data_IF_648715429650
#
_entry.id   IF_648715429650
#
_cell.length_a   1.000
_cell.length_b   1.000
_cell.length_c   1.000
_cell.angle_alpha   90.00
_cell.angle_beta   90.00
_cell.angle_gamma   90.00
#
_symmetry.space_group_name_H-M   'P 1'
#
loop_
_entity.id
_entity.type
_entity.pdbx_description
1 polymer ?
#
# COMPACT_ATOMS: atom_id res chain seq x y z
N UNK A 1 24.03 12.46 1.89
CA UNK A 1 23.28 13.06 1.25
C UNK A 1 24.32 14.14 0.98
N UNK A 2 25.07 13.99 -0.17
CA UNK A 2 25.90 15.19 -0.40
C UNK A 2 25.71 15.21 -2.27
N UNK A 3 24.63 16.02 -2.74
CA UNK A 3 24.45 16.49 -4.17
C UNK A 3 25.71 17.44 -4.30
N UNK A 4 26.31 16.37 -5.87
CA UNK A 4 27.49 17.21 -6.48
C UNK A 4 27.11 19.06 -6.84
N UNK A 5 26.99 19.90 -6.61
CA UNK A 5 26.76 21.04 -7.19
C UNK A 5 28.02 21.44 -8.29
N UNK A 6 27.09 21.38 -9.34
CA UNK A 6 27.95 22.15 -10.57
C UNK A 6 28.61 23.18 -10.44
N UNK A 7 29.55 23.61 -10.58
CA UNK A 7 30.48 24.83 -10.41
C UNK A 7 30.12 25.63 -11.45
N UNK A 8 29.72 26.50 -11.41
CA UNK A 8 29.02 27.51 -12.00
C UNK A 8 30.79 28.64 -12.68
N UNK A 9 30.57 28.22 -13.88
CA UNK A 9 31.75 29.14 -14.47
C UNK A 9 31.53 30.47 -14.21
N UNK A 10 32.01 31.75 -13.68
CA UNK A 10 31.59 32.83 -13.43
C UNK A 10 32.95 33.63 -14.87
N UNK A 11 31.13 33.94 -15.47
CA UNK A 11 32.38 34.37 -17.31
C UNK A 11 32.89 35.43 -16.76
N UNK A 12 33.41 36.24 -15.41
CA UNK A 12 34.25 37.56 -15.00
C UNK A 12 35.47 37.62 -14.72
N UNK A 13 35.98 36.06 -14.95
CA UNK A 13 37.39 35.61 -14.41
C UNK A 13 38.49 36.53 -15.25
N UNK A 14 39.58 36.94 -15.38
CA UNK A 14 40.29 37.59 -16.12
C UNK A 14 40.94 36.30 -16.64
N UNK A 15 41.10 36.06 -17.92
CA UNK A 15 41.96 34.60 -18.85
C UNK A 15 43.36 35.06 -18.08
N UNK A 16 43.83 34.33 -17.50
CA UNK A 16 45.17 34.11 -17.11
C UNK A 16 45.73 33.23 -18.02
N UNK A 17 46.66 33.95 -18.97
CA UNK A 17 47.01 33.48 -20.03
C UNK A 17 48.17 32.63 -19.31
N UNK A 18 48.25 31.37 -18.37
CA UNK A 18 49.40 30.59 -18.42
C UNK A 18 50.18 30.13 -20.31
N UNK A 19 51.19 30.53 -20.29
CA UNK A 19 51.52 29.87 -20.83
C UNK A 19 51.86 28.47 -21.13
N UNK A 20 50.79 27.73 -21.18
CA UNK A 20 51.18 26.63 -21.94
C UNK A 20 51.19 26.58 -22.85
N UNK A 21 51.74 25.77 -23.46
CA UNK A 21 52.28 25.75 -25.45
C UNK A 21 50.71 25.03 -25.67
N UNK A 22 49.69 25.74 -26.57
CA UNK A 22 48.88 25.01 -27.67
C UNK A 22 49.79 24.11 -28.60
N UNK A 23 50.11 23.21 -28.14
CA UNK A 23 50.25 21.69 -28.75
C UNK A 23 49.06 21.95 -30.28
N UNK A 24 49.43 22.77 -30.96
CA UNK A 24 48.51 22.31 -32.33
C UNK A 24 49.00 21.01 -32.58
N UNK A 25 48.42 19.83 -32.57
CA UNK A 25 48.78 18.63 -32.72
C UNK A 25 48.45 18.66 -33.74
N UNK A 26 49.27 18.61 -34.83
CA UNK A 26 49.23 19.31 -36.59
C UNK A 26 48.70 18.05 -37.42
N UNK A 27 47.29 17.89 -37.01
CA UNK A 27 46.24 17.77 -37.68
C UNK A 27 44.85 18.72 -38.46
N UNK A 28 45.75 19.25 -39.06
CA UNK A 28 44.54 19.69 -40.08
C UNK A 28 43.62 18.64 -39.85
N UNK A 29 42.32 19.03 -39.42
CA UNK A 29 40.97 18.86 -39.37
C UNK A 29 41.05 18.75 -41.13
N UNK A 30 41.32 17.38 -41.83
CA UNK A 30 40.95 17.57 -43.78
C UNK A 30 39.67 17.69 -43.78
N UNK A 31 39.81 18.78 -44.33
CA UNK A 31 38.08 19.61 -45.02
C UNK A 31 37.52 18.37 -45.64
N UNK A 32 36.66 17.95 -45.11
CA UNK A 32 35.96 17.14 -45.47
C UNK A 32 35.18 17.07 -46.72
N UNK A 33 35.47 16.86 -47.95
CA UNK A 33 34.73 17.13 -49.33
C UNK A 33 33.79 16.43 -49.53
N UNK A 34 32.44 17.25 -49.66
CA UNK A 34 31.36 16.85 -49.53
C UNK A 34 31.65 15.49 -50.58
N UNK A 35 31.57 14.11 -50.89
CA UNK A 35 31.06 13.03 -51.12
C UNK A 35 30.14 13.66 -52.19
N UNK A 36 30.08 13.12 -53.68
CA UNK A 36 28.77 13.37 -54.85
C UNK A 36 28.08 12.34 -54.81
N UNK A 37 27.25 12.58 -53.59
CA UNK A 37 26.23 11.78 -52.93
C UNK A 37 25.03 12.12 -53.84
N UNK A 38 24.15 11.36 -54.08
CA UNK A 38 23.21 11.78 -54.96
C UNK A 38 21.82 11.96 -53.38
N UNK A 39 20.57 12.90 -54.29
CA UNK A 39 19.90 12.85 -53.30
C UNK A 39 18.89 11.26 -52.64
N UNK A 40 19.38 10.72 -53.65
CA UNK A 40 18.44 9.24 -53.33
C UNK A 40 18.85 8.49 -52.30
N UNK A 41 20.66 8.73 -52.51
CA UNK A 41 21.26 7.62 -51.69
C UNK A 41 21.85 8.39 -50.39
N UNK A 42 21.38 9.56 -50.07
CA UNK A 42 21.52 10.36 -48.97
C UNK A 42 20.16 9.70 -47.97
N UNK A 43 18.90 9.40 -48.66
CA UNK A 43 17.43 9.32 -48.32
C UNK A 43 17.51 7.25 -47.86
N UNK A 44 18.06 6.42 -48.88
CA UNK A 44 18.14 5.59 -48.71
C UNK A 44 19.60 5.35 -46.93
N UNK A 45 20.00 5.98 -47.02
CA UNK A 45 21.37 6.22 -45.86
C UNK A 45 20.61 6.62 -44.70
N UNK A 46 19.62 7.78 -44.46
CA UNK A 46 18.91 7.93 -43.92
C UNK A 46 17.98 6.80 -43.34
N UNK A 47 17.29 6.76 -44.04
CA UNK A 47 16.09 5.03 -43.95
C UNK A 47 16.59 3.98 -42.94
N UNK A 48 18.36 3.98 -43.52
CA UNK A 48 19.06 2.69 -43.22
C UNK A 48 19.92 3.07 -41.86
N UNK A 49 20.47 3.96 -41.14
CA UNK A 49 19.89 4.72 -40.01
C UNK A 49 18.96 5.03 -39.00
N UNK A 50 17.72 5.35 -39.39
CA UNK A 50 16.51 4.93 -38.69
C UNK A 50 15.84 3.17 -38.16
N UNK A 51 16.27 2.40 -39.57
CA UNK A 51 16.09 1.27 -39.06
C UNK A 51 17.40 0.51 -38.10
N UNK A 52 18.47 1.15 -38.57
CA UNK A 52 19.74 0.50 -37.53
C UNK A 52 19.46 1.23 -35.89
N UNK A 53 18.49 2.29 -35.87
CA UNK A 53 18.61 2.94 -34.42
C UNK A 53 17.37 2.22 -33.76
N UNK A 54 16.25 1.79 -34.11
CA UNK A 54 14.81 1.07 -33.74
C UNK A 54 15.33 -0.24 -33.94
N UNK A 55 16.06 -0.89 -34.35
CA UNK A 55 16.51 -2.37 -34.22
C UNK A 55 17.45 -2.21 -32.51
N UNK A 56 18.44 -1.51 -32.25
CA UNK A 56 19.23 -1.31 -31.16
C UNK A 56 18.09 -0.73 -30.07
N UNK A 57 17.57 0.32 -30.37
CA UNK A 57 16.26 0.68 -29.35
C UNK A 57 15.55 -0.55 -28.72
N UNK A 58 15.04 -1.42 -29.94
CA UNK A 58 14.29 -2.96 -29.50
C UNK A 58 14.95 -3.40 -28.85
N UNK A 59 16.64 -3.72 -29.09
CA UNK A 59 17.22 -4.57 -28.84
C UNK A 59 17.94 -4.18 -26.86
N UNK A 60 17.83 -3.06 -26.83
CA UNK A 60 18.50 -2.30 -25.92
C UNK A 60 17.10 -2.38 -24.68
N UNK A 61 15.90 -2.63 -24.93
CA UNK A 61 14.39 -2.72 -24.17
C UNK A 61 14.40 -3.84 -24.02
N UNK A 62 14.79 -4.74 -24.91
CA UNK A 62 14.45 -6.67 -24.20
C UNK A 62 15.30 -7.06 -23.41
N UNK A 63 16.79 -6.54 -23.91
CA UNK A 63 18.06 -6.90 -22.80
C UNK A 63 17.58 -6.12 -20.96
N UNK A 64 17.16 -4.59 -21.04
CA UNK A 64 16.91 -3.98 -20.18
C UNK A 64 15.62 -4.62 -19.40
N UNK A 65 14.36 -5.40 -20.10
CA UNK A 65 13.18 -6.03 -19.59
C UNK A 65 14.14 -7.32 -19.03
N UNK A 66 14.51 -8.14 -19.55
CA UNK A 66 15.37 -9.26 -19.21
C UNK A 66 16.10 -9.22 -17.94
N UNK A 67 17.18 -7.42 -17.87
CA UNK A 67 17.45 -7.10 -16.44
C UNK A 67 16.74 -6.94 -15.38
N UNK A 68 15.42 -6.75 -15.87
CA UNK A 68 14.48 -6.06 -14.50
C UNK A 68 13.98 -7.47 -14.13
N UNK A 69 14.05 -8.55 -14.90
CA UNK A 69 13.21 -9.81 -14.87
C UNK A 69 14.58 -10.86 -13.80
N UNK A 70 15.58 -10.77 -13.91
CA UNK A 70 16.48 -11.25 -13.21
C UNK A 70 16.36 -10.22 -11.67
N UNK A 71 16.42 -9.04 -11.94
CA UNK A 71 16.80 -8.67 -11.11
C UNK A 71 15.55 -8.61 -9.69
N UNK A 72 14.23 -9.09 -10.10
CA UNK A 72 13.16 -9.42 -9.47
C UNK A 72 13.22 -10.63 -8.90
N UNK A 73 13.65 -11.46 -9.62
CA UNK A 73 13.95 -13.21 -9.27
C UNK A 73 14.89 -12.77 -8.35
N UNK A 74 16.22 -12.32 -8.18
CA UNK A 74 16.77 -12.13 -7.39
C UNK A 74 16.64 -11.64 -6.19
N UNK A 75 15.48 -10.47 -5.94
CA UNK A 75 14.93 -9.94 -4.92
C UNK A 75 14.01 -10.82 -4.06
N UNK A 76 13.63 -11.93 -4.68
CA UNK A 76 12.55 -12.83 -4.23
C UNK A 76 13.53 -14.18 -3.90
N UNK A 77 14.35 -14.56 -4.26
CA UNK A 77 15.41 -15.16 -3.67
C UNK A 77 15.75 -14.54 -1.95
N UNK A 78 16.22 -14.06 -2.36
CA UNK A 78 16.59 -12.88 -1.46
C UNK A 78 16.02 -12.63 -0.58
N UNK A 79 14.59 -12.43 -0.37
CA UNK A 79 13.55 -12.15 0.27
C UNK A 79 13.35 -13.57 0.89
N UNK A 80 13.18 -15.29 0.73
CA UNK A 80 12.81 -16.02 0.99
C UNK A 80 14.24 -16.64 1.48
N UNK A 81 15.56 -16.49 1.69
CA UNK A 81 16.52 -16.73 2.48
C UNK A 81 16.72 -15.66 3.44
N UNK A 82 16.39 -14.45 3.42
CA UNK A 82 16.36 -13.82 4.96
C UNK A 82 14.65 -14.31 5.63
N UNK A 83 13.70 -14.43 5.26
CA UNK A 83 12.28 -15.15 5.56
C UNK A 83 13.40 -16.45 6.45
N UNK A 84 13.92 -17.19 5.43
CA UNK A 84 14.34 -18.65 5.78
C UNK A 84 15.40 -18.74 7.42
N UNK A 85 15.79 -17.43 7.29
CA UNK A 85 17.08 -17.30 8.71
C UNK A 85 16.18 -16.80 9.80
N UNK A 86 15.16 -16.24 9.66
CA UNK A 86 14.31 -15.54 10.73
C UNK A 86 14.14 -16.40 11.30
N UNK A 87 13.24 -17.51 10.44
CA UNK A 87 12.26 -18.72 10.99
C UNK A 87 13.15 -19.46 11.62
N UNK A 88 14.19 -19.33 11.28
CA UNK A 88 15.28 -20.45 12.27
C UNK A 88 15.78 -20.49 13.31
N UNK A 89 16.14 -18.81 13.51
CA UNK A 89 16.89 -17.81 14.43
C UNK A 89 15.48 -18.09 15.37
N UNK A 90 14.15 -17.85 15.42
CA UNK A 90 12.86 -17.69 16.18
C UNK A 90 12.70 -19.89 16.83
N UNK A 91 12.99 -20.44 15.96
CA UNK A 91 12.67 -21.86 16.30
C UNK A 91 13.82 -22.43 17.42
N UNK A 92 15.53 -21.47 17.08
CA UNK A 92 16.95 -21.53 17.77
C UNK A 92 16.31 -21.54 19.25
N UNK A 93 15.66 -19.92 19.58
CA UNK A 93 15.44 -19.47 20.25
C UNK A 93 14.36 -19.94 21.06
N UNK A 94 14.25 -21.16 20.65
CA UNK A 94 12.97 -21.97 21.52
C UNK A 94 11.54 -22.00 21.17
N UNK A 95 10.90 -20.49 20.38
CA UNK A 95 9.76 -20.46 20.17
C UNK A 95 9.34 -21.01 18.77
N UNK A 96 7.82 -20.88 18.64
CA UNK A 96 7.12 -21.21 17.81
C UNK A 96 6.72 -19.86 16.80
N UNK A 97 6.49 -19.62 15.62
CA UNK A 97 6.11 -18.55 14.90
C UNK A 97 4.72 -18.08 15.70
N UNK A 98 4.24 -19.20 16.30
CA UNK A 98 2.78 -18.45 16.80
C UNK A 98 3.08 -18.17 17.97
N UNK A 99 3.78 -18.62 18.78
CA UNK A 99 3.87 -18.03 20.68
C UNK A 99 5.09 -16.51 20.31
N UNK A 100 6.22 -16.71 19.02
CA UNK A 100 6.48 -15.49 19.00
C UNK A 100 5.97 -14.40 18.65
N UNK A 101 5.01 -14.31 17.68
CA UNK A 101 4.01 -13.42 17.64
C UNK A 101 3.02 -12.71 18.01
N UNK A 102 2.61 -13.90 19.15
CA UNK A 102 1.82 -13.40 20.64
C UNK A 102 2.49 -12.47 21.28
N UNK A 103 3.64 -13.01 21.78
CA UNK A 103 4.78 -12.62 22.51
C UNK A 103 5.02 -10.82 21.77
N UNK A 104 5.66 -10.95 20.86
CA UNK A 104 5.29 -9.92 20.68
C UNK A 104 4.44 -8.69 20.57
N UNK A 105 3.45 -9.43 19.73
CA UNK A 105 1.85 -8.31 20.15
C UNK A 105 1.60 -8.01 21.47
N UNK A 106 1.78 -8.63 22.34
CA UNK A 106 1.04 -8.97 23.74
C UNK A 106 2.57 -8.36 24.69
N UNK A 107 3.81 -7.66 24.23
CA UNK A 107 5.09 -7.20 25.19
C UNK A 107 4.75 -5.93 25.81
N UNK A 108 5.02 -6.50 26.74
CA UNK A 108 5.16 -5.18 28.23
C UNK A 108 6.16 -4.41 27.70
N UNK A 109 7.18 -4.28 27.22
CA UNK A 109 8.37 -3.87 26.73
C UNK A 109 7.70 -2.41 26.46
N UNK A 110 7.92 -0.89 26.92
CA UNK A 110 7.48 -0.10 26.17
C UNK A 110 8.03 0.50 24.83
N UNK A 111 8.95 -0.12 24.74
CA UNK A 111 10.18 0.39 22.88
C UNK A 111 9.38 -0.76 22.06
N UNK A 112 9.49 -1.99 22.71
CA UNK A 112 9.08 -2.67 21.62
C UNK A 112 7.58 -2.79 21.17
N UNK A 113 6.81 -2.48 22.29
CA UNK A 113 4.91 -2.34 22.00
C UNK A 113 5.12 -0.83 21.36
N UNK A 114 5.57 -0.01 21.42
CA UNK A 114 5.73 1.51 20.61
C UNK A 114 5.91 1.47 19.12
N UNK A 115 7.15 0.29 18.93
CA UNK A 115 7.32 -0.15 17.52
C UNK A 115 6.50 -1.17 16.89
N UNK A 116 6.09 -2.36 17.45
CA UNK A 116 4.72 -3.20 17.31
C UNK A 116 3.45 -2.40 16.37
N UNK A 117 3.14 -1.09 17.27
CA UNK A 117 1.85 -0.72 17.44
C UNK A 117 2.06 0.40 15.89
N UNK A 118 3.44 0.82 16.11
CA UNK A 118 3.58 1.77 14.77
C UNK A 118 3.71 0.72 13.21
N UNK A 119 4.08 -0.09 13.25
CA UNK A 119 4.24 -1.50 12.54
C UNK A 119 2.62 -1.87 12.06
N UNK A 120 2.10 -1.52 12.89
CA UNK A 120 0.84 -2.20 12.96
C UNK A 120 -0.22 -1.32 11.96
N UNK A 121 -0.28 -0.04 12.52
CA UNK A 121 -1.07 0.87 11.58
C UNK A 121 -0.37 1.51 10.27
N UNK A 122 0.57 1.33 10.27
CA UNK A 122 1.48 1.88 8.69
C UNK A 122 1.05 0.45 7.41
N UNK A 123 1.31 -0.47 8.42
CA UNK A 123 1.43 -1.61 7.29
C UNK A 123 0.61 -3.69 7.79
N UNK A 124 -0.42 -2.87 9.15
CA UNK A 124 -1.33 -3.70 9.74
C UNK A 124 -2.62 -4.23 8.24
N UNK A 125 -2.47 -3.06 8.18
CA UNK A 125 -3.69 -3.29 6.69
C UNK A 125 -3.34 -4.35 6.01
N UNK A 126 -2.56 -4.08 5.05
CA UNK A 126 -1.49 -4.85 3.83
C UNK A 126 -1.20 -6.35 4.66
N UNK A 127 -1.09 -6.54 5.97
CA UNK A 127 -1.06 -7.64 6.89
C UNK A 127 -2.29 -8.32 6.64
N UNK A 128 -2.93 -7.74 6.99
CA UNK A 128 -4.31 -8.68 6.92
C UNK A 128 -5.28 -8.94 5.67
N UNK A 129 -4.49 -7.90 4.64
CA UNK A 129 -5.52 -8.30 3.51
C UNK A 129 -4.52 -9.27 2.94
N UNK A 130 -2.74 -9.65 2.86
CA UNK A 130 -2.51 -10.88 2.86
C UNK A 130 -2.59 -11.68 3.45
N UNK A 131 -3.10 -11.97 4.57
CA UNK A 131 -3.77 -13.09 5.74
C UNK A 131 -5.07 -13.49 4.69
N UNK A 132 -6.24 -12.71 4.27
CA UNK A 132 -7.19 -13.01 3.89
C UNK A 132 -6.97 -13.45 2.74
N UNK A 133 -6.36 -12.67 1.35
CA UNK A 133 -5.74 -13.30 0.33
C UNK A 133 -5.43 -15.29 0.71
N UNK A 134 -4.89 -15.32 1.53
CA UNK A 134 -4.54 -16.46 1.97
C UNK A 134 -4.94 -17.68 2.16
N UNK A 135 -5.84 -16.97 3.28
CA UNK A 135 -6.78 -17.51 3.83
C UNK A 135 -8.37 -17.60 4.24
N UNK A 136 -9.05 -17.40 3.18
CA UNK A 136 -10.09 -16.38 2.84
C UNK A 136 -11.21 -17.37 3.81
N UNK A 137 -11.42 -18.12 4.10
CA UNK A 137 -12.60 -18.50 4.57
C UNK A 137 -12.58 -18.67 6.31
N UNK A 138 -10.76 -18.88 6.77
CA UNK A 138 -10.39 -18.09 7.91
C UNK A 138 -10.62 -16.82 8.18
N UNK A 139 -10.20 -15.85 7.24
CA UNK A 139 -10.67 -14.68 7.60
C UNK A 139 -12.40 -14.31 7.91
N UNK A 140 -13.26 -14.97 6.64
CA UNK A 140 -14.80 -14.49 6.85
C UNK A 140 -15.15 -15.24 8.11
N UNK A 141 -14.57 -16.43 8.62
CA UNK A 141 -15.51 -16.65 9.37
C UNK A 141 -15.00 -16.05 11.18
N UNK A 142 -13.72 -15.74 11.07
CA UNK A 142 -13.45 -14.95 12.14
C UNK A 142 -13.98 -13.59 11.86
N UNK A 143 -13.84 -12.59 10.93
CA UNK A 143 -14.94 -11.47 10.60
C UNK A 143 -16.11 -11.61 11.02
N UNK A 144 -17.10 -12.42 10.51
CA UNK A 144 -18.69 -12.72 10.94
C UNK A 144 -19.13 -13.03 12.62
N UNK A 145 -17.57 -13.98 13.34
CA UNK A 145 -17.65 -14.04 14.97
C UNK A 145 -17.78 -12.74 15.48
N UNK A 146 -16.18 -11.71 15.13
CA UNK A 146 -16.37 -10.78 15.80
C UNK A 146 -17.06 -9.51 15.34
N UNK A 147 -17.91 -9.24 13.81
CA UNK A 147 -18.59 -8.34 13.89
C UNK A 147 -20.02 -8.88 14.75
N UNK A 148 -20.48 -10.14 14.88
CA UNK A 148 -21.65 -10.59 15.15
C UNK A 148 -21.56 -10.42 17.04
N UNK A 149 -20.08 -10.63 17.51
CA UNK A 149 -20.33 -10.57 19.02
C UNK A 149 -20.16 -8.66 19.35
N UNK A 150 -19.78 -7.96 18.50
CA UNK A 150 -19.69 -6.63 18.62
C UNK A 150 -21.23 -6.31 18.36
N UNK A 151 -21.88 -6.57 17.27
CA UNK A 151 -23.53 -6.67 17.16
C UNK A 151 -24.21 -6.64 18.70
N UNK A 152 -24.13 -8.02 18.85
CA UNK A 152 -25.13 -8.40 19.92
C UNK A 152 -24.39 -7.73 21.65
N UNK A 153 -23.32 -7.04 21.59
CA UNK A 153 -22.58 -5.99 22.71
C UNK A 153 -23.50 -4.56 22.22
N UNK A 154 -23.39 -4.06 21.23
CA UNK A 154 -24.32 -2.93 21.23
C UNK A 154 -25.63 -3.14 21.37
N UNK A 155 -26.29 -4.18 20.61
CA UNK A 155 -27.85 -4.51 20.60
C UNK A 155 -28.16 -4.26 22.08
N UNK A 156 -27.44 -5.40 23.26
CA UNK A 156 -27.67 -5.48 24.52
C UNK A 156 -27.65 -3.84 25.00
N UNK A 157 -26.02 -3.21 24.81
CA UNK A 157 -26.38 -1.96 25.50
C UNK A 157 -27.69 -0.81 24.94
N UNK A 158 -27.88 -0.86 23.90
CA UNK A 158 -29.09 -0.42 23.03
C UNK A 158 -30.13 -0.95 24.15
N UNK A 159 -30.79 -2.58 24.31
CA UNK A 159 -31.86 -2.83 24.58
C UNK A 159 -31.95 -2.52 26.47
N UNK A 160 -30.64 -1.74 26.69
CA UNK A 160 -30.59 -1.58 28.11
C UNK A 160 -31.14 -0.46 28.86
N UNK A 161 -30.45 0.55 27.29
CA UNK A 161 -30.97 2.06 27.38
C UNK A 161 -32.03 2.26 27.47
N UNK A 162 -32.90 1.39 26.36
CA UNK A 162 -34.56 1.89 25.82
C UNK A 162 -35.05 0.95 26.96
N UNK A 163 -34.69 0.55 27.66
CA UNK A 163 -35.59 -0.36 29.20
C UNK A 163 -36.65 0.55 29.77
N UNK A 164 -37.60 0.75 30.03
CA UNK A 164 -38.43 1.76 31.11
C UNK A 164 -38.25 1.27 31.85
N UNK A 165 -37.33 2.21 33.01
CA UNK A 165 -37.04 1.81 34.54
C UNK A 165 -38.35 1.75 35.23
N UNK A 166 -38.30 0.42 35.49
CA UNK A 166 -39.27 -0.01 36.67
C UNK A 166 -39.48 0.72 37.79
N UNK A 167 -41.03 1.14 37.59
CA UNK A 167 -41.62 2.13 38.70
C UNK A 167 -42.23 3.45 38.31
N UNK A 168 -41.42 3.64 37.17
CA UNK A 168 -41.80 5.16 36.35
C UNK A 168 -43.56 5.35 36.14
N UNK A 169 -44.09 5.90 36.47
CA UNK A 169 -45.60 5.92 36.43
C UNK A 169 -45.42 6.59 34.75
N UNK A 170 -46.61 5.80 33.89
CA UNK A 170 -46.48 5.35 32.07
C UNK A 170 -46.39 6.63 31.23
N UNK A 171 -47.42 7.95 32.19
CA UNK A 171 -47.57 9.40 31.61
C UNK A 171 -45.82 9.75 31.35
N UNK A 172 -45.06 9.91 32.73
CA UNK A 172 -43.77 10.36 32.75
C UNK A 172 -42.37 9.46 31.46
N UNK A 173 -43.23 8.38 31.67
CA UNK A 173 -42.10 7.37 30.32
C UNK A 173 -42.44 8.34 28.74
N UNK A 174 -43.86 8.22 28.41
CA UNK A 174 -44.51 8.85 27.19
C UNK A 174 -44.02 9.77 26.95
N UNK A 175 -43.66 11.06 28.50
CA UNK A 175 -43.04 12.31 28.18
C UNK A 175 -41.91 12.12 27.24
N UNK A 176 -40.87 11.24 28.31
CA UNK A 176 -39.49 10.95 27.81
C UNK A 176 -39.26 10.26 26.58
N UNK A 177 -40.62 9.13 25.90
CA UNK A 177 -40.57 8.78 24.79
C UNK A 177 -41.39 9.63 23.75
N UNK A 178 -41.02 10.93 23.63
CA UNK A 178 -41.37 12.18 23.38
C UNK A 178 -40.42 11.79 21.75
N UNK A 179 -41.11 11.66 20.68
CA UNK A 179 -40.72 11.60 19.03
C UNK A 179 -39.46 12.20 18.95
N UNK A 180 -39.34 13.31 19.64
CA UNK A 180 -38.31 14.48 19.39
C UNK A 180 -36.91 13.73 19.61
N UNK A 181 -37.26 13.21 20.83
CA UNK A 181 -35.89 12.43 21.51
C UNK A 181 -35.41 11.05 21.12
N UNK A 182 -36.13 10.31 20.84
CA UNK A 182 -35.79 9.24 20.02
C UNK A 182 -35.78 9.76 18.17
N UNK A 183 -36.23 10.52 17.53
CA UNK A 183 -36.09 11.42 16.43
C UNK A 183 -33.89 11.78 16.86
N UNK A 184 -33.85 12.20 17.69
CA UNK A 184 -32.30 12.78 18.31
C UNK A 184 -31.87 11.43 17.78
N UNK A 185 -31.76 10.53 19.14
CA UNK A 185 -31.25 9.31 19.41
C UNK A 185 -31.02 8.89 17.97
N UNK A 186 -32.11 8.83 17.44
CA UNK A 186 -32.04 7.63 16.20
C UNK A 186 -31.02 8.41 14.75
N UNK A 187 -30.99 10.17 15.20
CA UNK A 187 -30.14 10.31 14.04
C UNK A 187 -28.58 10.58 14.73
N UNK A 188 -28.50 10.17 15.82
CA UNK A 188 -27.22 9.85 16.11
C UNK A 188 -26.62 8.40 15.91
N UNK A 189 -27.72 7.60 16.00
CA UNK A 189 -27.25 6.20 16.02
C UNK A 189 -27.27 6.20 14.10
N UNK A 190 -27.95 6.74 13.71
CA UNK A 190 -27.82 6.76 12.24
C UNK A 190 -26.45 7.23 11.57
N UNK A 191 -25.80 8.63 12.43
CA UNK A 191 -24.57 8.85 11.98
C UNK A 191 -23.77 7.76 12.35
N UNK A 192 -23.89 6.59 13.76
CA UNK A 192 -22.74 6.16 13.67
C UNK A 192 -23.09 4.43 12.90
N UNK A 193 -24.10 4.47 12.96
CA UNK A 193 -24.76 3.20 11.68
C UNK A 193 -23.83 3.54 10.12
N UNK A 194 -23.85 4.84 9.68
CA UNK A 194 -23.20 5.63 8.42
C UNK A 194 -21.75 5.21 8.56
N UNK A 195 -21.44 5.84 9.76
CA UNK A 195 -19.75 5.15 10.05
C UNK A 195 -19.16 4.11 9.95
N UNK A 196 -20.48 3.23 10.60
CA UNK A 196 -19.96 1.63 11.13
C UNK A 196 -20.25 1.23 8.95
N UNK A 197 -21.42 1.60 8.17
CA UNK A 197 -21.30 1.36 6.79
C UNK A 197 -20.34 1.84 6.01
N UNK A 198 -19.89 2.98 6.14
CA UNK A 198 -18.79 3.64 5.52
C UNK A 198 -17.24 3.24 5.57
N UNK A 199 -16.99 2.28 6.95
CA UNK A 199 -15.73 1.28 7.21
C UNK A 199 -16.56 -0.18 6.43
N UNK A 200 -17.00 -0.73 6.34
CA UNK A 200 -17.72 -1.67 6.10
C UNK A 200 -17.60 -1.69 4.29
N UNK A 201 -17.95 -0.14 4.06
CA UNK A 201 -17.97 0.20 2.22
C UNK A 201 -16.90 0.01 1.68
N UNK A 202 -15.91 0.89 2.63
CA UNK A 202 -14.44 0.97 2.56
C UNK A 202 -13.37 -0.28 2.48
N UNK A 203 -13.99 -1.32 3.35
CA UNK A 203 -13.74 -2.72 3.25
C UNK A 203 -13.97 -3.49 2.08
N UNK A 204 -15.19 -3.07 1.60
CA UNK A 204 -15.85 -4.28 0.46
C UNK A 204 -15.13 -3.55 -0.90
N UNK A 205 -14.85 -2.24 -1.37
CA UNK A 205 -14.35 -1.78 -1.92
C UNK A 205 -12.96 -2.32 -2.21
N UNK A 206 -12.17 -2.68 -1.38
CA UNK A 206 -11.04 -3.28 -1.52
C UNK A 206 -10.95 -5.05 -1.60
N UNK A 207 -12.21 -5.12 -0.84
CA UNK A 207 -12.22 -6.90 -1.39
C UNK A 207 -13.84 -6.88 -1.96
N UNK A 208 -13.72 -7.40 -3.36
CA UNK A 208 -14.73 -7.44 -4.15
C UNK A 208 -15.72 -8.55 -3.27
N UNK A 209 -17.34 -8.41 -3.33
CA UNK A 209 -18.39 -9.17 -3.42
C UNK A 209 -18.49 -9.89 -1.65
N UNK A 210 -19.30 -8.77 -1.20
CA UNK A 210 -19.93 -9.44 -0.09
C UNK A 210 -21.75 -9.23 -0.45
N UNK A 211 -22.35 -9.69 -1.05
CA UNK A 211 -23.87 -9.27 -0.58
C UNK A 211 -24.70 -10.36 -0.29
N UNK A 212 -24.24 -11.74 -0.26
CA UNK A 212 -25.49 -12.72 0.58
C UNK A 212 -25.09 -13.18 2.14
N UNK A 213 -24.20 -12.58 2.91
CA UNK A 213 -24.50 -13.21 4.21
C UNK A 213 -25.26 -11.90 5.20
N UNK A 214 -24.99 -10.68 4.80
CA UNK A 214 -26.00 -9.62 5.63
C UNK A 214 -27.42 -9.80 5.25
N UNK A 215 -27.78 -10.25 3.99
CA UNK A 215 -29.39 -10.63 3.89
C UNK A 215 -29.84 -11.59 4.47
N UNK A 216 -29.06 -13.06 4.90
CA UNK A 216 -29.85 -14.12 5.60
C UNK A 216 -29.90 -13.64 7.41
N UNK A 217 -28.83 -12.86 8.03
CA UNK A 217 -28.68 -12.23 9.41
C UNK A 217 -29.73 -11.43 9.34
N UNK A 218 -30.28 -10.46 8.74
CA UNK A 218 -31.18 -9.38 8.70
C UNK A 218 -32.95 -10.06 8.48
N UNK A 219 -32.57 -11.45 7.98
CA UNK A 219 -34.28 -11.82 7.92
C UNK A 219 -34.40 -12.74 9.00
N UNK A 220 -33.29 -13.34 9.61
CA UNK A 220 -33.91 -13.99 10.56
C UNK A 220 -33.99 -13.44 12.46
N UNK A 221 -33.71 -12.11 12.28
CA UNK A 221 -34.01 -11.25 12.75
C UNK A 221 -35.59 -10.60 12.90
N UNK A 222 -36.06 -10.30 11.87
CA UNK A 222 -37.41 -9.87 11.56
C UNK A 222 -38.00 -11.23 11.89
N UNK A 223 -38.30 -12.52 11.80
CA UNK A 223 -39.33 -13.73 12.18
C UNK A 223 -39.32 -13.82 13.36
N UNK A 224 -38.73 -13.01 14.92
CA UNK A 224 -39.00 -13.74 16.14
C UNK A 224 -39.77 -12.14 16.93
#
# INVERSE_FOLDING_TARGET
>A
MAGLKRLRNDENEPISNGNLPLEFRDGLKRRCKALNISEDEIRVLRDQRAANDAQAAEEQKVMLLAQAEIAKEVHRAEGHARLQCVLTSISDAGFTLYEFLDKLVNTKDHATSSQVSQMLISKGGNLLESICQRQPKMAHAWAAKTTGEILAHEISKLAEHLRPQQNRGVARVLEEFLLTRIISDAKELDTRVMQIRNIIRGYTFVVGAIPKVIHGVLTQLWRK
#
